data_IF_958570345507
#
_entry.id   IF_958570345507
#
_cell.length_a   1.000
_cell.length_b   1.000
_cell.length_c   1.000
_cell.angle_alpha   90.00
_cell.angle_beta   90.00
_cell.angle_gamma   90.00
#
_symmetry.space_group_name_H-M   'P 1'
#
loop_
_entity.id
_entity.type
_entity.pdbx_description
1 polymer ?
#
# COMPACT_ATOMS: atom_id res chain seq x y z
N UNK A 1 -24.72 2.31 -32.35
CA UNK A 1 -24.29 3.45 -33.12
C UNK A 1 -22.71 3.80 -32.07
N UNK A 2 -21.72 4.09 -32.87
CA UNK A 2 -20.02 4.12 -32.36
C UNK A 2 -20.27 5.55 -31.87
N UNK A 3 -19.95 6.28 -30.56
CA UNK A 3 -19.36 7.27 -30.63
C UNK A 3 -18.59 8.09 -31.44
N UNK A 4 -19.00 9.59 -32.18
CA UNK A 4 -18.01 10.22 -32.91
C UNK A 4 -16.51 11.05 -31.94
N UNK A 5 -15.80 10.87 -33.09
CA UNK A 5 -14.43 11.31 -32.67
C UNK A 5 -14.74 12.30 -31.20
N UNK A 6 -13.42 12.34 -30.39
CA UNK A 6 -13.85 13.24 -29.20
C UNK A 6 -13.16 12.71 -27.73
N UNK A 7 -12.52 13.27 -27.15
CA UNK A 7 -12.96 13.17 -25.72
C UNK A 7 -13.86 12.76 -24.85
N UNK A 8 -13.02 11.77 -23.81
CA UNK A 8 -13.91 10.96 -23.33
C UNK A 8 -13.55 10.54 -21.90
N UNK A 9 -14.08 10.01 -20.82
CA UNK A 9 -13.52 9.76 -19.80
C UNK A 9 -13.07 8.01 -19.78
N UNK A 10 -11.46 8.18 -19.14
CA UNK A 10 -10.79 6.89 -19.78
C UNK A 10 -11.68 5.53 -18.57
N UNK A 11 -12.07 4.66 -19.80
CA UNK A 11 -12.49 3.81 -18.68
C UNK A 11 -11.33 2.94 -18.01
N UNK A 12 -9.99 2.89 -18.32
CA UNK A 12 -8.96 2.34 -17.13
C UNK A 12 -8.47 3.16 -16.26
N UNK A 13 -9.25 4.51 -16.16
CA UNK A 13 -8.40 5.78 -15.65
C UNK A 13 -9.77 7.09 -15.06
N UNK A 14 -10.24 6.48 -14.53
CA UNK A 14 -12.10 7.51 -14.35
C UNK A 14 -11.31 9.21 -14.20
N UNK A 15 -10.10 9.17 -13.48
CA UNK A 15 -9.60 10.58 -13.05
C UNK A 15 -9.44 11.01 -14.53
N UNK A 16 -9.23 11.17 -15.38
CA UNK A 16 -8.28 11.29 -17.14
C UNK A 16 -9.47 11.32 -18.22
N UNK A 17 -9.78 11.94 -19.22
CA UNK A 17 -10.04 11.76 -20.24
C UNK A 17 -9.05 11.33 -21.38
N UNK A 18 -9.48 10.43 -22.19
CA UNK A 18 -8.86 9.80 -23.13
C UNK A 18 -9.49 10.08 -25.24
N UNK A 19 -8.70 10.28 -25.41
CA UNK A 19 -8.88 10.39 -27.09
C UNK A 19 -9.39 9.34 -27.75
N UNK A 20 -10.93 9.25 -28.74
CA UNK A 20 -11.12 8.64 -29.34
C UNK A 20 -11.66 8.67 -30.81
N UNK A 21 -11.12 8.53 -31.77
CA UNK A 21 -10.88 8.76 -32.73
C UNK A 21 -11.97 7.97 -33.83
N UNK A 22 -12.63 7.56 -33.05
CA UNK A 22 -14.19 7.29 -34.42
C UNK A 22 -14.27 5.71 -34.26
N UNK A 23 -13.04 4.91 -34.06
CA UNK A 23 -13.02 3.48 -34.27
C UNK A 23 -12.07 3.09 -33.53
N UNK A 24 -11.30 3.21 -32.53
CA UNK A 24 -10.16 3.12 -31.71
C UNK A 24 -10.11 4.51 -30.05
N UNK A 25 -9.03 3.70 -29.25
CA UNK A 25 -8.97 4.92 -28.18
C UNK A 25 -7.13 4.81 -28.41
N UNK A 26 -7.32 6.02 -28.77
CA UNK A 26 -5.94 6.79 -28.83
C UNK A 26 -5.03 6.39 -27.49
N UNK A 27 -3.95 6.19 -27.42
CA UNK A 27 -3.12 6.88 -26.33
C UNK A 27 -3.31 8.10 -25.68
N UNK A 28 -3.30 8.96 -26.58
CA UNK A 28 -3.50 10.30 -25.97
C UNK A 28 -4.38 10.76 -24.76
N UNK A 29 -4.40 11.37 -24.12
CA UNK A 29 -4.59 11.18 -22.29
C UNK A 29 -4.57 12.43 -21.54
N UNK A 30 -5.66 13.27 -20.95
CA UNK A 30 -5.73 14.72 -20.51
C UNK A 30 -6.44 14.46 -19.09
N UNK A 31 -5.94 15.56 -18.62
CA UNK A 31 -7.37 15.62 -17.20
C UNK A 31 -8.28 16.89 -17.81
N UNK A 32 -9.46 16.35 -17.08
CA UNK A 32 -10.09 17.04 -17.61
C UNK A 32 -10.30 18.36 -17.53
N UNK A 33 -10.92 19.16 -18.99
CA UNK A 33 -10.62 20.47 -18.98
C UNK A 33 -11.92 21.48 -17.57
N UNK A 34 -11.43 21.49 -16.93
CA UNK A 34 -12.22 22.80 -16.36
C UNK A 34 -12.89 23.72 -16.83
N UNK A 35 -13.77 24.10 -17.55
CA UNK A 35 -14.39 25.39 -17.97
C UNK A 35 -14.16 26.46 -17.26
N UNK A 36 -12.94 26.91 -16.95
CA UNK A 36 -13.33 28.40 -16.20
C UNK A 36 -13.23 29.82 -16.95
N UNK A 37 -14.00 30.83 -16.25
CA UNK A 37 -14.11 31.63 -17.44
C UNK A 37 -12.62 32.15 -18.37
N UNK A 38 -12.67 33.08 -19.30
CA UNK A 38 -11.50 33.84 -19.84
C UNK A 38 -11.06 34.65 -19.06
N UNK A 39 -9.30 34.54 -18.87
CA UNK A 39 -9.14 35.20 -17.81
C UNK A 39 -7.96 36.18 -19.25
N UNK A 40 -8.39 37.68 -19.15
CA UNK A 40 -7.54 38.35 -20.28
C UNK A 40 -6.24 38.28 -20.22
N UNK A 41 -5.22 38.27 -21.33
CA UNK A 41 -4.00 37.90 -21.09
C UNK A 41 -3.19 38.80 -20.94
N UNK A 42 -2.03 38.74 -20.04
CA UNK A 42 -1.28 40.18 -19.76
C UNK A 42 -1.07 40.97 -21.05
N UNK A 43 -0.57 42.37 -21.07
CA UNK A 43 0.67 43.13 -22.15
C UNK A 43 1.97 42.94 -22.29
N UNK A 44 2.52 42.80 -23.29
CA UNK A 44 3.80 42.55 -23.63
C UNK A 44 4.63 43.94 -23.14
N UNK A 45 5.71 43.19 -22.73
CA UNK A 45 6.76 44.04 -22.24
C UNK A 45 7.29 45.74 -23.14
N UNK A 46 7.17 46.80 -22.49
CA UNK A 46 7.68 48.39 -22.95
C UNK A 46 8.82 48.71 -22.15
N UNK A 47 9.85 49.22 -22.43
CA UNK A 47 10.98 49.72 -21.51
C UNK A 47 10.41 51.31 -20.62
N UNK A 48 11.55 51.93 -19.69
CA UNK A 48 10.57 52.21 -18.67
C UNK A 48 10.20 53.66 -18.68
N UNK A 49 9.70 54.64 -17.65
CA UNK A 49 9.58 56.12 -17.45
C UNK A 49 9.00 55.93 -15.97
N UNK A 50 9.70 57.12 -15.06
CA UNK A 50 9.45 57.54 -14.03
C UNK A 50 8.06 57.39 -13.07
N UNK A 51 7.78 56.91 -11.93
CA UNK A 51 6.91 57.11 -11.41
C UNK A 51 7.11 56.88 -9.52
N UNK A 52 6.93 58.23 -8.91
CA UNK A 52 7.14 58.31 -7.33
C UNK A 52 5.75 57.29 -6.42
N UNK A 53 6.26 57.15 -5.75
CA UNK A 53 6.16 56.75 -4.49
C UNK A 53 4.80 56.42 -3.58
N UNK A 54 5.20 56.03 -2.39
CA UNK A 54 4.70 55.56 -0.98
C UNK A 54 3.66 54.29 -0.83
N UNK A 55 3.97 53.63 0.19
CA UNK A 55 3.54 52.51 0.80
C UNK A 55 2.59 53.06 1.61
N UNK A 56 1.12 52.26 2.09
CA UNK A 56 0.90 52.33 3.18
C UNK A 56 0.65 51.31 3.56
N UNK A 57 0.69 50.37 5.03
CA UNK A 57 0.23 49.55 5.67
C UNK A 57 -0.75 49.58 6.72
N UNK A 58 -1.68 49.07 7.10
CA UNK A 58 -2.43 49.15 7.97
C UNK A 58 -2.34 47.84 8.76
N UNK A 59 -3.20 47.69 9.90
CA UNK A 59 -2.56 46.76 11.23
C UNK A 59 -4.23 46.40 11.56
N UNK A 60 -4.01 45.64 12.81
CA UNK A 60 -4.96 45.15 13.69
C UNK A 60 -6.40 44.88 13.67
N UNK A 61 -7.08 43.77 14.35
CA UNK A 61 -6.65 43.04 15.69
C UNK A 61 -8.49 42.65 16.30
N UNK A 62 -7.99 41.46 17.20
CA UNK A 62 -9.02 40.62 17.54
C UNK A 62 -10.34 40.27 16.81
N UNK A 63 -11.18 39.69 17.64
CA UNK A 63 -11.60 39.60 19.03
C UNK A 63 -11.87 38.13 19.22
N UNK A 64 -11.68 37.28 20.44
CA UNK A 64 -12.36 35.85 21.09
C UNK A 64 -13.84 36.39 21.86
N UNK A 65 -14.37 35.35 21.34
CA UNK A 65 -15.93 34.99 22.31
C UNK A 65 -15.90 33.70 22.35
N UNK A 66 -16.30 33.62 23.79
CA UNK A 66 -16.81 32.04 23.82
C UNK A 66 -18.23 31.94 24.51
N UNK A 67 -19.42 30.96 23.99
CA UNK A 67 -20.33 31.21 24.69
C UNK A 67 -21.05 29.34 24.26
N UNK A 68 -21.15 28.76 25.72
CA UNK A 68 -21.53 27.45 25.72
C UNK A 68 -23.59 27.36 26.38
N UNK A 69 -23.68 26.65 25.59
CA UNK A 69 -25.42 26.35 26.25
C UNK A 69 -25.34 24.71 26.23
N UNK A 70 -25.69 24.60 27.47
CA UNK A 70 -26.58 22.88 27.58
C UNK A 70 -27.97 23.14 28.15
N UNK A 71 -28.26 21.76 28.17
CA UNK A 71 -29.48 20.86 28.42
C UNK A 71 -30.36 21.30 27.19
N UNK A 72 -31.17 19.89 26.84
CA UNK A 72 -31.44 19.14 27.69
C UNK A 72 -32.81 18.17 27.33
N UNK A 73 -32.49 16.52 28.07
CA UNK A 73 -33.47 15.92 27.18
C UNK A 73 -35.15 15.98 28.20
N UNK A 74 -36.22 15.65 27.67
CA UNK A 74 -37.19 14.42 28.24
C UNK A 74 -38.06 13.75 27.00
N UNK A 75 -38.70 13.18 27.19
CA UNK A 75 -39.71 12.43 26.70
C UNK A 75 -40.91 12.63 26.19
N UNK A 76 -41.91 12.38 24.75
CA UNK A 76 -43.57 12.16 24.81
C UNK A 76 -43.13 11.08 23.75
N UNK A 77 -42.86 10.11 23.65
CA UNK A 77 -44.42 8.62 23.75
C UNK A 77 -45.54 8.61 23.09
N UNK A 78 -46.38 8.39 22.35
CA UNK A 78 -47.76 8.03 21.97
C UNK A 78 -46.99 6.96 20.90
N UNK A 79 -48.31 6.32 20.13
CA UNK A 79 -49.04 5.02 20.86
C UNK A 79 -48.32 3.67 20.32
N UNK A 80 -48.85 2.49 20.59
CA UNK A 80 -50.23 1.91 21.16
C UNK A 80 -50.97 2.06 19.46
N UNK A 81 -51.51 0.88 19.40
CA UNK A 81 -51.37 -0.39 19.72
C UNK A 81 -51.57 -1.26 18.09
N UNK A 82 -51.65 -2.72 17.59
CA UNK A 82 -52.35 -4.13 18.79
C UNK A 82 -51.67 -5.25 17.26
N UNK A 83 -51.76 -6.44 18.12
CA UNK A 83 -52.26 -7.88 17.66
C UNK A 83 -51.54 -8.25 16.12
N UNK A 84 -51.20 -9.59 16.24
CA UNK A 84 -51.51 -10.55 14.48
C UNK A 84 -50.75 -11.57 14.77
N UNK A 85 -51.80 -12.65 15.09
CA UNK A 85 -51.10 -14.14 14.87
C UNK A 85 -49.78 -14.98 14.75
N UNK A 86 -49.54 -15.85 15.27
CA UNK A 86 -48.05 -16.55 15.04
C UNK A 86 -48.61 -17.64 13.90
N UNK A 87 -47.95 -18.04 12.84
CA UNK A 87 -48.12 -19.21 12.17
C UNK A 87 -46.78 -19.85 11.44
N UNK A 88 -46.39 -21.43 11.88
CA UNK A 88 -45.29 -21.83 11.64
C UNK A 88 -44.93 -22.05 9.89
N UNK A 89 -44.41 -21.84 9.11
CA UNK A 89 -44.07 -22.88 7.66
C UNK A 89 -42.60 -23.09 7.77
N UNK A 90 -41.39 -23.50 7.79
CA UNK A 90 -40.21 -23.83 7.93
C UNK A 90 -39.96 -24.20 6.12
N UNK A 91 -38.17 -23.26 5.28
CA UNK A 91 -38.99 -24.12 3.94
C UNK A 91 -38.37 -25.74 3.27
N UNK A 92 -38.73 -26.10 3.03
CA UNK A 92 -39.54 -27.36 2.09
C UNK A 92 -38.27 -27.66 1.62
N UNK A 93 -37.34 -28.52 2.12
CA UNK A 93 -36.81 -29.43 1.22
C UNK A 93 -37.35 -30.44 -0.08
N UNK A 94 -37.22 -29.73 -0.61
CA UNK A 94 -37.35 -30.59 -2.31
C UNK A 94 -36.50 -31.94 -3.07
N UNK A 95 -36.97 -33.17 -2.05
CA UNK A 95 -36.19 -34.66 -2.26
C UNK A 95 -36.48 -34.60 -3.90
N UNK A 96 -34.95 -34.57 -4.54
CA UNK A 96 -35.41 -35.17 -5.67
C UNK A 96 -35.01 -36.76 -5.59
N UNK A 97 -36.14 -37.49 -6.64
CA UNK A 97 -35.64 -39.31 -6.65
C UNK A 97 -34.39 -39.59 -7.11
N UNK A 98 -33.59 -40.82 -6.73
CA UNK A 98 -32.04 -41.26 -7.07
C UNK A 98 -31.94 -41.59 -8.76
N UNK A 99 -31.61 -41.00 -9.23
CA UNK A 99 -31.24 -41.25 -10.65
C UNK A 99 -29.42 -41.93 -10.49
N UNK A 100 -29.61 -43.27 -10.62
CA UNK A 100 -28.55 -44.09 -10.98
C UNK A 100 -27.87 -43.74 -11.82
N UNK A 101 -26.22 -42.85 -12.25
CA UNK A 101 -25.41 -43.03 -12.69
C UNK A 101 -24.50 -43.96 -12.77
N UNK A 102 -23.77 -44.08 -13.47
CA UNK A 102 -22.64 -45.43 -14.15
C UNK A 102 -20.98 -44.68 -13.46
N UNK A 103 -20.53 -45.33 -12.76
CA UNK A 103 -19.06 -45.13 -12.22
C UNK A 103 -18.20 -43.99 -13.22
N UNK A 104 -18.58 -43.01 -13.26
CA UNK A 104 -17.35 -42.02 -13.64
C UNK A 104 -15.94 -42.32 -12.74
N UNK A 105 -14.90 -42.46 -13.76
CA UNK A 105 -13.10 -42.74 -12.79
C UNK A 105 -13.53 -41.36 -12.53
N UNK A 106 -13.04 -41.34 -11.49
CA UNK A 106 -12.22 -39.32 -10.91
C UNK A 106 -10.89 -39.21 -11.43
N UNK A 107 -10.98 -38.55 -12.30
CA UNK A 107 -9.25 -37.81 -12.58
C UNK A 107 -8.90 -37.33 -11.43
N UNK A 108 -7.72 -38.57 -11.02
CA UNK A 108 -6.76 -37.90 -9.70
C UNK A 108 -6.49 -36.60 -10.12
N UNK A 109 -6.60 -35.76 -8.87
CA UNK A 109 -6.08 -34.91 -9.03
C UNK A 109 -4.91 -34.58 -8.29
N UNK A 110 -4.40 -33.60 -8.86
CA UNK A 110 -2.61 -33.62 -8.06
C UNK A 110 -2.91 -33.36 -6.22
N UNK A 111 -2.34 -34.56 -6.11
CA UNK A 111 -2.21 -34.18 -4.31
C UNK A 111 -1.00 -32.88 -3.90
N UNK A 112 -1.49 -31.89 -3.74
CA UNK A 112 -0.48 -30.41 -3.13
C UNK A 112 -0.24 -31.52 -2.11
N UNK A 113 0.86 -31.57 -1.85
CA UNK A 113 1.61 -32.56 -0.94
C UNK A 113 1.51 -31.03 0.27
N UNK A 114 0.64 -31.40 1.69
CA UNK A 114 1.22 -30.81 2.70
C UNK A 114 2.80 -30.68 3.18
N UNK A 115 2.74 -29.20 3.91
CA UNK A 115 4.54 -29.06 3.82
C UNK A 115 4.49 -29.87 4.79
N UNK A 116 5.84 -30.29 5.43
CA UNK A 116 5.75 -31.03 6.56
C UNK A 116 5.35 -30.28 7.29
N UNK A 117 5.56 -30.36 8.79
CA UNK A 117 5.64 -29.92 10.47
C UNK A 117 6.70 -29.23 10.40
N UNK A 118 8.07 -29.65 9.95
CA UNK A 118 9.65 -29.15 9.78
C UNK A 118 9.54 -28.39 9.21
N UNK A 119 9.15 -28.27 7.97
CA UNK A 119 9.39 -27.25 6.84
C UNK A 119 9.00 -25.86 7.44
N UNK A 120 9.87 -24.83 7.28
CA UNK A 120 10.01 -23.48 7.85
C UNK A 120 8.85 -22.14 6.99
N UNK A 121 8.05 -21.70 7.96
CA UNK A 121 6.78 -21.38 7.06
C UNK A 121 7.30 -20.42 6.08
N UNK A 122 6.17 -20.24 5.40
CA UNK A 122 6.57 -18.89 4.31
C UNK A 122 5.15 -18.51 4.24
N UNK A 123 5.25 -17.32 3.68
CA UNK A 123 4.31 -16.61 3.24
C UNK A 123 4.31 -16.31 1.66
N UNK A 124 3.18 -16.65 0.58
CA UNK A 124 3.73 -16.17 -0.65
C UNK A 124 2.69 -15.24 -1.04
N UNK A 125 3.86 -14.36 -1.82
CA UNK A 125 3.14 -12.73 -2.27
C UNK A 125 2.95 -13.37 -3.93
N UNK A 126 2.11 -13.62 -4.06
CA UNK A 126 1.74 -14.12 -5.42
C UNK A 126 1.69 -12.69 -6.53
N UNK A 127 1.36 -11.38 -6.09
CA UNK A 127 1.02 -10.03 -6.75
C UNK A 127 2.29 -9.85 -7.31
N UNK A 128 3.65 -9.68 -6.35
CA UNK A 128 5.05 -9.75 -6.73
C UNK A 128 5.91 -10.85 -7.23
N UNK A 129 5.12 -12.02 -7.05
CA UNK A 129 5.85 -13.35 -7.74
C UNK A 129 7.02 -13.60 -6.18
N UNK A 130 7.06 -13.87 -5.05
CA UNK A 130 8.19 -13.73 -4.20
C UNK A 130 7.70 -14.53 -3.00
N UNK A 131 8.26 -15.59 -2.47
CA UNK A 131 7.89 -15.86 -1.23
C UNK A 131 8.81 -15.07 0.04
N UNK A 132 8.41 -15.46 0.77
CA UNK A 132 9.34 -14.70 2.63
C UNK A 132 9.26 -15.78 3.72
N UNK A 133 10.08 -16.02 4.42
CA UNK A 133 10.11 -16.84 5.64
C UNK A 133 9.54 -16.22 6.50
N UNK A 134 8.74 -16.64 7.40
CA UNK A 134 7.75 -15.80 8.45
C UNK A 134 8.43 -16.40 9.70
N UNK A 135 9.27 -15.26 10.53
CA UNK A 135 10.13 -15.94 11.34
C UNK A 135 9.02 -16.36 12.91
N UNK A 136 9.62 -16.97 13.86
CA UNK A 136 8.53 -16.92 15.22
C UNK A 136 8.45 -15.87 15.70
N UNK A 137 7.42 -15.52 16.44
CA UNK A 137 6.21 -14.44 16.77
C UNK A 137 6.03 -13.77 15.73
N UNK A 138 6.10 -14.12 14.30
CA UNK A 138 5.02 -13.62 13.16
C UNK A 138 4.04 -14.51 12.70
N UNK A 139 3.08 -13.36 12.62
CA UNK A 139 1.95 -14.27 11.67
C UNK A 139 1.67 -13.62 10.18
N UNK A 140 0.98 -14.74 9.35
CA UNK A 140 -0.14 -14.06 7.76
C UNK A 140 -0.62 -13.09 8.26
N UNK A 141 -1.03 -12.20 7.62
CA UNK A 141 -2.10 -10.85 8.03
C UNK A 141 -3.65 -11.21 8.25
N UNK A 142 -3.74 -11.04 9.08
CA UNK A 142 -5.43 -11.28 9.49
C UNK A 142 -5.95 -10.35 10.01
N UNK A 143 -7.25 -9.80 9.28
CA UNK A 143 -7.94 -8.37 9.70
C UNK A 143 -7.33 -7.33 9.38
N UNK A 144 -5.67 -7.03 8.45
CA UNK A 144 -5.30 -5.89 8.36
C UNK A 144 -6.30 -5.36 7.12
N UNK A 145 -6.45 -3.89 7.02
CA UNK A 145 -6.85 -3.26 6.01
C UNK A 145 -5.80 -2.61 4.41
N UNK A 146 -4.92 -2.72 4.78
CA UNK A 146 -3.62 -2.39 3.80
C UNK A 146 -3.62 -4.34 3.15
N UNK A 147 -3.57 -3.98 1.40
CA UNK A 147 -3.70 -5.37 0.74
C UNK A 147 -1.78 -5.86 0.79
N UNK A 148 -1.44 -4.62 0.88
CA UNK A 148 0.06 -4.99 0.32
C UNK A 148 1.31 -5.51 1.79
N UNK A 149 0.40 -5.98 2.66
CA UNK A 149 1.12 -6.79 4.31
C UNK A 149 0.96 -7.91 3.75
N UNK A 150 2.07 -8.70 4.00
CA UNK A 150 2.75 -9.75 4.06
C UNK A 150 2.63 -10.49 5.49
N UNK A 151 3.00 -9.38 6.51
CA UNK A 151 3.21 -10.59 7.61
C UNK A 151 3.07 -9.78 8.49
N UNK A 152 2.55 -9.63 9.72
CA UNK A 152 2.61 -9.04 11.17
C UNK A 152 3.57 -9.67 12.44
N UNK A 153 3.60 -9.22 13.16
CA UNK A 153 3.78 -9.39 14.68
C UNK A 153 2.33 -9.70 15.19
N UNK A 154 2.32 -10.60 15.92
CA UNK A 154 0.73 -11.26 16.78
C UNK A 154 0.22 -10.33 17.22
N UNK A 155 -0.68 -10.08 17.71
CA UNK A 155 -1.79 -9.23 18.64
C UNK A 155 -1.62 -7.85 17.71
N UNK A 156 -2.85 -6.94 18.49
CA UNK A 156 -2.25 -5.16 18.13
C UNK A 156 -2.31 -4.73 19.35
N UNK A 157 -2.13 -3.53 19.57
CA UNK A 157 -1.94 -2.24 20.48
C UNK A 157 -2.45 -1.02 20.26
N UNK A 158 -3.13 -0.38 21.15
CA UNK A 158 -3.66 1.09 20.98
C UNK A 158 -2.40 1.90 20.19
N UNK A 159 -2.31 2.82 18.85
CA UNK A 159 -1.25 3.30 18.64
C UNK A 159 -1.45 4.58 19.73
N UNK A 160 0.33 4.98 20.00
CA UNK A 160 0.16 6.14 20.90
C UNK A 160 -0.06 7.75 20.85
N UNK A 161 0.11 7.82 19.17
CA UNK A 161 -1.13 9.46 19.29
C UNK A 161 -2.42 9.43 19.26
N UNK A 162 -2.70 9.52 17.57
CA UNK A 162 -3.94 9.68 17.12
C UNK A 162 -4.67 8.58 16.88
N UNK A 163 -4.60 7.44 17.97
CA UNK A 163 -5.51 6.40 18.42
C UNK A 163 -5.02 5.40 17.13
N UNK A 164 -6.04 4.19 17.00
CA UNK A 164 -6.42 3.34 16.27
C UNK A 164 -5.13 2.50 16.60
N UNK A 165 -5.50 1.20 15.74
CA UNK A 165 -4.82 -0.07 16.14
C UNK A 165 -3.42 -0.27 15.48
N UNK A 166 -1.93 -0.84 16.21
CA UNK A 166 -0.77 -0.34 15.77
C UNK A 166 -0.39 -1.70 15.58
N UNK A 167 0.29 -2.44 15.08
CA UNK A 167 1.71 -4.11 15.53
C UNK A 167 3.22 -3.33 15.73
N UNK A 168 3.40 -4.42 16.28
CA UNK A 168 4.87 -4.24 16.71
C UNK A 168 5.65 -4.22 15.84
N UNK A 169 5.56 -4.75 14.72
CA UNK A 169 6.24 -5.15 13.57
C UNK A 169 5.42 -5.64 11.89
N UNK A 170 5.51 -4.91 10.97
CA UNK A 170 4.79 -5.18 9.92
C UNK A 170 5.90 -5.21 8.66
N UNK A 171 5.51 -5.96 7.99
CA UNK A 171 6.30 -5.87 6.62
C UNK A 171 5.42 -6.03 5.50
N UNK A 172 5.62 -5.29 4.34
CA UNK A 172 4.54 -4.76 3.11
C UNK A 172 5.54 -4.75 1.56
N UNK A 173 5.11 -5.65 0.84
CA UNK A 173 5.45 -6.11 -0.35
C UNK A 173 4.76 -5.00 -1.89
N UNK A 174 5.45 -4.43 -2.72
CA UNK A 174 4.82 -3.94 -3.90
C UNK A 174 6.27 -3.89 -4.61
N UNK A 175 4.99 -3.88 -6.01
CA UNK A 175 5.85 -3.21 -7.18
C UNK A 175 5.67 -1.98 -7.41
N UNK A 176 7.37 -1.51 -7.42
CA UNK A 176 7.92 -0.44 -8.12
C UNK A 176 7.34 0.69 -9.47
N UNK A 177 7.05 1.84 -9.48
CA UNK A 177 6.86 2.08 -10.37
C UNK A 177 7.76 2.67 -11.13
N UNK A 178 8.53 2.07 -12.53
CA UNK A 178 8.91 2.33 -13.34
C UNK A 178 8.97 3.36 -14.69
N UNK A 179 7.57 4.26 -14.69
CA UNK A 179 7.10 5.09 -15.54
C UNK A 179 8.10 6.03 -16.08
N UNK A 180 9.80 6.55 -15.38
CA UNK A 180 10.57 6.83 -15.40
C UNK A 180 11.81 6.27 -16.25
N UNK A 181 11.64 5.11 -16.31
CA UNK A 181 12.89 4.44 -16.80
C UNK A 181 13.97 3.85 -15.65
N UNK A 182 13.31 4.83 -14.44
CA UNK A 182 14.74 4.21 -13.39
C UNK A 182 14.44 3.04 -12.86
N UNK A 183 15.39 2.04 -12.64
CA UNK A 183 15.01 0.62 -12.64
C UNK A 183 16.35 -0.15 -11.19
N UNK A 184 16.97 1.29 -11.13
CA UNK A 184 18.33 1.09 -9.99
C UNK A 184 18.16 0.69 -9.01
N UNK A 185 17.90 -0.45 -7.68
CA UNK A 185 17.89 -1.29 -6.82
C UNK A 185 18.22 0.17 -5.81
N UNK A 186 19.35 0.92 -6.12
CA UNK A 186 19.80 2.19 -5.15
C UNK A 186 18.91 3.08 -5.34
N UNK A 187 19.29 3.78 -6.54
CA UNK A 187 18.18 4.68 -6.47
C UNK A 187 16.66 4.49 -5.83
N UNK A 188 16.06 3.39 -6.35
CA UNK A 188 14.52 3.38 -5.75
C UNK A 188 14.48 3.31 -4.25
N UNK A 189 15.56 2.48 -3.96
CA UNK A 189 15.57 2.28 -2.17
C UNK A 189 15.66 3.55 -1.50
N UNK A 190 16.81 4.35 -2.01
CA UNK A 190 16.82 5.71 -1.78
C UNK A 190 15.72 6.90 -1.38
N UNK A 191 14.85 6.42 -2.51
CA UNK A 191 13.55 7.52 -2.75
C UNK A 191 12.37 7.05 -2.22
N UNK A 192 12.29 5.63 -1.87
CA UNK A 192 11.40 4.85 -1.52
C UNK A 192 11.37 5.05 0.40
N UNK A 193 12.60 5.19 0.74
CA UNK A 193 12.85 4.75 2.29
C UNK A 193 11.78 6.36 2.82
N UNK A 194 11.76 7.35 2.67
CA UNK A 194 10.98 8.63 3.24
C UNK A 194 9.59 8.14 3.28
N UNK A 195 9.37 7.59 2.01
CA UNK A 195 7.27 7.61 1.61
C UNK A 195 7.19 6.38 2.89
N UNK A 196 8.17 5.15 2.73
CA UNK A 196 7.91 4.58 3.70
C UNK A 196 7.86 4.50 5.54
N UNK A 197 8.67 5.60 5.29
CA UNK A 197 8.83 6.16 7.15
C UNK A 197 7.68 7.18 7.47
N UNK A 198 7.53 8.19 6.51
CA UNK A 198 5.89 9.03 6.73
C UNK A 198 4.53 8.00 6.86
N UNK A 199 4.21 7.00 5.72
CA UNK A 199 3.22 5.83 6.08
C UNK A 199 3.22 4.73 7.35
N UNK A 200 4.02 4.96 7.71
CA UNK A 200 4.19 3.87 8.57
C UNK A 200 4.17 4.97 10.19
N UNK A 201 4.84 6.17 10.39
CA UNK A 201 5.18 6.41 11.55
C UNK A 201 4.69 8.22 11.48
N UNK A 202 4.86 9.02 10.44
CA UNK A 202 3.90 10.18 10.24
C UNK A 202 2.42 10.30 10.55
N UNK A 203 2.43 9.96 9.31
CA UNK A 203 0.28 9.75 9.04
C UNK A 203 -0.17 8.49 8.22
N UNK A 204 -1.39 7.95 8.73
CA UNK A 204 -1.88 6.92 8.22
C UNK A 204 -3.07 7.62 7.16
N UNK A 205 -3.67 6.05 6.29
CA UNK A 205 -4.23 6.79 5.14
C UNK A 205 -5.58 7.39 5.40
N UNK A 206 -5.87 7.86 6.72
CA UNK A 206 -6.94 8.70 7.07
C UNK A 206 -6.52 10.04 7.94
N UNK A 207 -4.88 10.50 7.09
CA UNK A 207 -4.58 11.78 7.30
C UNK A 207 -4.26 12.32 8.93
N UNK A 208 -4.31 10.80 9.78
CA UNK A 208 -3.94 10.68 11.54
C UNK A 208 -2.67 10.37 11.78
N UNK A 209 -2.00 11.45 13.13
CA UNK A 209 -1.11 10.57 13.29
C UNK A 209 -0.80 9.47 14.34
N UNK A 210 -0.69 8.29 14.00
CA UNK A 210 -0.34 7.46 15.00
C UNK A 210 0.26 7.36 15.92
N UNK A 211 1.68 8.04 15.71
CA UNK A 211 3.09 8.39 16.95
C UNK A 211 2.78 10.17 16.94
N UNK A 212 1.84 10.66 16.49
CA UNK A 212 1.86 12.06 17.14
C UNK A 212 2.79 13.05 16.04
N UNK A 213 3.35 12.37 14.95
CA UNK A 213 4.56 13.08 13.80
C UNK A 213 6.10 11.99 14.09
N UNK A 214 6.70 12.20 12.37
CA UNK A 214 8.15 12.06 12.62
C UNK A 214 8.54 13.54 13.44
N UNK A 215 9.54 13.17 14.02
CA UNK A 215 10.45 14.48 14.65
C UNK A 215 11.81 14.45 13.56
N UNK A 216 12.44 13.33 13.53
CA UNK A 216 13.80 12.89 13.18
C UNK A 216 14.12 11.61 13.06
N UNK A 217 14.89 11.44 11.44
CA UNK A 217 15.44 10.06 11.17
C UNK A 217 16.98 9.95 11.11
N UNK A 218 17.71 8.51 11.52
CA UNK A 218 19.10 8.31 11.55
C UNK A 218 19.26 7.18 10.22
N UNK A 219 20.13 7.19 9.89
CA UNK A 219 20.96 6.29 8.79
C UNK A 219 21.19 5.37 9.55
N UNK A 220 20.69 4.06 9.44
CA UNK A 220 21.16 3.21 10.60
C UNK A 220 22.06 2.38 9.55
N UNK A 221 21.90 1.64 8.08
CA UNK A 221 22.68 0.84 7.89
C UNK A 221 21.77 0.76 6.16
N UNK A 222 22.94 1.13 5.17
CA UNK A 222 22.30 0.41 3.75
C UNK A 222 23.35 -0.02 2.64
N UNK A 223 23.38 -0.42 1.80
CA UNK A 223 24.24 -1.14 1.10
C UNK A 223 23.55 -1.92 -0.49
N UNK A 224 23.98 -2.51 -1.10
CA UNK A 224 23.69 -3.50 -2.10
C UNK A 224 23.73 -5.08 -1.29
N UNK A 225 22.53 -6.01 -1.42
CA UNK A 225 22.10 -7.42 -0.88
C UNK A 225 21.93 -8.06 -2.09
N UNK A 226 22.14 -9.91 -1.76
CA UNK A 226 21.62 -10.50 -2.73
C UNK A 226 20.09 -10.91 -2.33
N UNK A 227 19.14 -10.91 -3.14
CA UNK A 227 17.52 -11.62 -2.54
C UNK A 227 16.89 -11.95 -4.41
N UNK A 228 16.72 -13.09 -3.89
CA UNK A 228 15.80 -14.07 -5.19
C UNK A 228 16.57 -14.11 -5.82
N UNK A 229 18.10 -14.37 -5.61
CA UNK A 229 19.42 -14.67 -6.54
C UNK A 229 19.12 -13.52 -7.53
N UNK A 230 19.24 -12.51 -7.38
CA UNK A 230 19.58 -11.15 -7.93
C UNK A 230 20.06 -10.63 -6.74
N UNK A 231 20.95 -8.74 -7.85
CA UNK A 231 21.40 -7.99 -6.67
C UNK A 231 20.17 -6.76 -6.59
N UNK A 232 20.11 -6.69 -5.61
CA UNK A 232 19.22 -5.35 -4.98
C UNK A 232 20.02 -4.31 -4.29
N UNK A 233 19.06 -3.56 -3.40
CA UNK A 233 19.45 -2.53 -2.54
C UNK A 233 18.78 -2.41 -1.45
N UNK A 234 19.46 -2.52 0.18
CA UNK A 234 18.32 -1.84 1.09
C UNK A 234 19.25 -0.67 1.90
N UNK A 235 17.76 0.22 2.16
CA UNK A 235 18.23 1.81 3.08
C UNK A 235 17.50 1.24 4.53
N UNK A 236 18.35 1.50 5.32
CA UNK A 236 17.49 0.86 6.99
C UNK A 236 17.60 2.37 7.45
N UNK A 237 16.18 3.30 8.22
CA UNK A 237 16.95 4.50 9.31
C UNK A 237 16.05 3.55 10.41
N UNK A 238 16.59 4.60 11.56
CA UNK A 238 15.92 4.75 13.08
C UNK A 238 14.98 5.74 12.91
N UNK A 239 13.54 6.28 13.17
CA UNK A 239 12.92 7.04 13.00
C UNK A 239 12.63 7.04 14.61
N UNK A 240 12.04 8.35 14.88
CA UNK A 240 11.88 9.30 16.07
C UNK A 240 10.70 9.94 16.03
N UNK A 241 9.57 9.55 16.63
CA UNK A 241 8.69 10.17 16.83
C UNK A 241 7.85 11.04 17.97
N UNK A 242 7.04 11.73 18.01
CA UNK A 242 6.58 13.08 19.13
C UNK A 242 5.94 11.91 20.01
N UNK A 243 5.81 10.73 19.68
CA UNK A 243 4.82 9.81 20.47
C UNK A 243 5.56 8.66 20.82
N UNK A 244 5.50 8.03 21.88
CA UNK A 244 6.02 6.05 21.95
C UNK A 244 6.98 6.39 21.29
N UNK A 245 8.14 4.96 20.76
CA UNK A 245 9.31 4.88 21.14
C UNK A 245 10.06 4.84 19.63
N UNK A 246 9.37 5.51 18.77
CA UNK A 246 9.32 5.97 17.79
C UNK A 246 9.77 4.05 16.83
N UNK A 247 11.11 3.79 15.48
CA UNK A 247 10.91 2.73 15.47
C UNK A 247 11.86 2.26 14.29
N UNK A 248 12.06 1.10 14.04
CA UNK A 248 12.75 1.22 12.31
C UNK A 248 11.93 0.82 11.52
N UNK A 249 12.31 1.65 10.33
CA UNK A 249 12.16 1.27 8.44
C UNK A 249 13.26 0.67 8.16
N UNK A 250 12.82 0.34 6.84
CA UNK A 250 14.01 -0.57 6.08
C UNK A 250 13.03 -0.55 4.88
N UNK A 251 13.65 -0.16 3.87
CA UNK A 251 13.21 -0.32 2.23
C UNK A 251 14.54 -1.02 1.31
N UNK A 252 13.91 -2.67 0.96
CA UNK A 252 14.33 -3.19 0.31
C UNK A 252 14.28 -3.52 -1.33
N UNK A 253 15.27 -2.90 -2.34
CA UNK A 253 14.54 -2.81 -3.56
C UNK A 253 15.29 -4.09 -4.14
N UNK A 254 14.55 -4.51 -5.25
CA UNK A 254 15.42 -5.93 -6.38
C UNK A 254 14.49 -5.80 -7.78
N UNK A 255 15.10 -6.70 -8.69
CA UNK A 255 14.10 -6.79 -9.55
C UNK A 255 13.59 -8.07 -9.80
N UNK A 256 12.42 -7.98 -9.96
CA UNK A 256 11.64 -9.05 -10.47
C UNK A 256 12.12 -10.58 -11.02
N UNK A 257 11.63 -11.21 -11.10
CA UNK A 257 12.13 -12.64 -11.76
C UNK A 257 10.49 -13.05 -12.77
N UNK A 258 9.48 -12.30 -12.43
CA UNK A 258 8.08 -12.51 -13.02
C UNK A 258 7.67 -11.38 -13.73
N UNK A 259 6.53 -11.63 -14.58
CA UNK A 259 5.96 -10.71 -15.48
C UNK A 259 6.63 -10.19 -16.03
N UNK A 260 6.61 -8.93 -15.66
CA UNK A 260 7.28 -7.70 -16.52
C UNK A 260 8.75 -7.32 -15.84
N UNK A 261 9.06 -8.08 -15.31
CA UNK A 261 10.43 -7.67 -14.17
C UNK A 261 10.66 -6.07 -13.32
N UNK A 262 9.32 -5.73 -13.45
CA UNK A 262 9.58 -4.25 -12.63
C UNK A 262 10.02 -4.68 -10.75
N UNK A 263 10.79 -3.71 -10.80
CA UNK A 263 11.44 -4.07 -9.20
C UNK A 263 10.41 -3.86 -8.06
N UNK A 264 10.74 -5.40 -7.30
CA UNK A 264 9.89 -5.17 -5.97
C UNK A 264 10.50 -4.54 -5.07
N UNK A 265 9.96 -3.51 -3.88
CA UNK A 265 10.31 -2.75 -2.67
C UNK A 265 9.89 -3.99 -1.52
N UNK A 266 10.35 -4.47 -0.93
CA UNK A 266 9.86 -4.88 0.68
C UNK A 266 9.85 -3.81 1.52
N UNK A 267 9.32 -3.19 2.32
CA UNK A 267 9.14 -2.40 3.46
C UNK A 267 9.02 -3.11 4.89
N UNK A 268 9.45 -2.76 5.73
CA UNK A 268 9.84 -3.29 7.07
C UNK A 268 9.84 -1.93 8.09
N UNK A 269 8.54 -2.48 8.78
CA UNK A 269 7.94 -1.18 9.98
C UNK A 269 8.16 -1.80 11.06
N UNK A 270 9.22 -1.67 12.24
CA UNK A 270 9.30 -2.43 13.47
C UNK A 270 9.08 -1.63 14.38
N UNK A 271 8.28 -1.53 15.50
CA UNK A 271 8.84 -0.78 16.58
C UNK A 271 10.11 -0.38 17.29
N UNK A 272 10.51 0.40 17.83
CA UNK A 272 12.03 0.42 18.57
C UNK A 272 11.92 0.42 20.23
N UNK A 273 10.88 -0.20 20.61
CA UNK A 273 10.09 -0.59 22.50
C UNK A 273 10.64 -1.71 22.54
N UNK A 274 10.46 -2.17 23.64
CA UNK A 274 10.88 -3.55 24.45
C UNK A 274 10.08 -4.11 23.71
N UNK A 275 9.10 -4.46 23.43
CA UNK A 275 8.04 -5.51 22.71
C UNK A 275 8.22 -5.69 21.26
N UNK A 276 9.69 -4.30 20.57
CA UNK A 276 9.53 -4.33 19.33
C UNK A 276 10.33 -5.83 18.51
N UNK A 277 10.12 -6.32 17.54
CA UNK A 277 10.47 -7.90 17.13
C UNK A 277 11.97 -7.48 17.08
N UNK A 278 12.96 -8.43 17.24
CA UNK A 278 14.05 -8.49 16.60
C UNK A 278 14.78 -7.50 15.18
N UNK A 279 15.15 -6.99 15.13
CA UNK A 279 16.38 -6.04 14.73
C UNK A 279 16.87 -6.57 13.23
N UNK A 280 17.25 -8.17 14.05
CA UNK A 280 17.85 -9.37 13.31
C UNK A 280 16.99 -9.79 11.97
N UNK A 281 15.17 -9.53 12.03
CA UNK A 281 14.59 -10.40 11.33
C UNK A 281 14.24 -9.61 10.12
N UNK A 282 14.84 -8.31 10.06
CA UNK A 282 14.75 -7.65 8.60
C UNK A 282 16.05 -8.15 8.24
N UNK A 283 17.03 -8.60 8.33
CA UNK A 283 17.95 -9.29 7.67
C UNK A 283 18.15 -10.54 7.44
N UNK A 284 17.12 -11.40 8.52
CA UNK A 284 16.88 -12.66 7.90
C UNK A 284 15.57 -13.06 6.84
N UNK A 285 14.20 -12.17 6.99
CA UNK A 285 13.23 -11.87 5.99
C UNK A 285 13.87 -11.96 4.68
N UNK A 286 15.15 -10.65 4.77
CA UNK A 286 15.67 -10.24 3.57
C UNK A 286 16.36 -11.34 2.88
N UNK A 287 17.16 -11.76 3.60
CA UNK A 287 17.92 -12.76 3.48
C UNK A 287 17.18 -14.09 2.75
N UNK A 288 16.27 -14.08 3.57
CA UNK A 288 14.92 -15.78 2.84
C UNK A 288 14.50 -15.18 1.63
N UNK A 289 14.07 -14.03 1.13
CA UNK A 289 13.49 -13.93 -0.11
C UNK A 289 13.43 -15.02 -1.24
N UNK A 290 12.48 -15.47 -2.03
CA UNK A 290 12.88 -16.31 -2.80
C UNK A 290 11.87 -15.68 -4.17
N UNK A 291 11.82 -16.36 -5.49
CA UNK A 291 10.85 -16.58 -6.30
C UNK A 291 10.07 -17.31 -6.54
N UNK A 292 8.12 -16.94 -6.36
CA UNK A 292 7.13 -18.39 -6.56
C UNK A 292 7.92 -19.13 -7.82
N UNK A 293 8.69 -18.79 -8.62
CA UNK A 293 9.08 -19.69 -9.90
C UNK A 293 10.64 -20.88 -9.66
N UNK A 294 10.98 -19.98 -8.23
CA UNK A 294 12.46 -20.73 -8.06
C UNK A 294 12.70 -20.40 -6.61
N UNK A 295 12.06 -21.58 -5.69
CA UNK A 295 12.26 -21.15 -4.29
C UNK A 295 13.60 -21.82 -3.95
N UNK A 296 14.07 -22.56 -4.18
CA UNK A 296 15.75 -23.14 -4.09
C UNK A 296 16.71 -22.86 -4.39
N UNK A 297 16.56 -21.69 -5.43
CA UNK A 297 17.47 -20.34 -5.97
C UNK A 297 18.54 -20.02 -5.27
N UNK A 298 19.11 -20.51 -4.37
CA UNK A 298 19.99 -19.86 -3.09
C UNK A 298 21.24 -19.26 -3.42
N UNK A 299 21.12 -17.86 -3.52
CA UNK A 299 21.73 -16.80 -3.69
C UNK A 299 22.94 -16.64 -4.69
N UNK A 300 23.15 -17.66 -5.73
CA UNK A 300 24.42 -17.54 -6.85
C UNK A 300 23.85 -16.30 -7.41
N UNK A 301 24.65 -15.19 -8.06
CA UNK A 301 24.45 -13.80 -8.62
C UNK A 301 24.59 -14.42 -10.36
N UNK A 302 23.98 -15.21 -10.68
CA UNK A 302 23.55 -15.80 -12.17
C UNK A 302 23.95 -14.29 -13.18
N UNK A 303 25.22 -14.35 -13.38
CA UNK A 303 25.59 -13.51 -14.72
C UNK A 303 25.60 -14.19 -16.06
N UNK A 304 24.41 -13.99 -16.36
CA UNK A 304 23.59 -14.26 -17.69
C UNK A 304 24.62 -14.09 -18.86
N UNK A 305 26.02 -14.44 -19.35
CA UNK A 305 26.52 -14.02 -20.40
C UNK A 305 27.02 -15.56 -20.81
N UNK A 306 26.62 -16.38 -21.75
CA UNK A 306 27.00 -17.64 -22.36
C UNK A 306 26.72 -17.21 -23.81
N UNK A 307 28.19 -17.89 -24.63
CA UNK A 307 28.52 -17.33 -25.92
C UNK A 307 27.61 -17.59 -27.07
N UNK A 308 27.45 -16.34 -27.96
CA UNK A 308 27.15 -16.54 -28.86
C UNK A 308 28.11 -17.93 -29.72
N UNK A 309 27.40 -18.53 -30.42
CA UNK A 309 27.94 -19.88 -31.20
C UNK A 309 28.08 -19.64 -32.83
N UNK A 310 29.28 -19.71 -32.88
CA UNK A 310 29.63 -19.45 -35.05
C UNK A 310 28.74 -21.11 -35.66
#
# INVERSE_FOLDING_TARGET
MTPPPGWYRDPHAPHLERWWDGTAWTEHRRAPEVAGPPVPGPPSAGNPASGRAKAVALTTAGVVLVAAIVTGAVALRSGDDTDGAQTDTGPTYYTAPPTTEPPTTEPTSPTTEEPSADDPAVVVDELNGITLPLPEGWVRPKYVSESDVVMTTDGTYDCPGDGGFCHRGRVVSRTMPTSGGETSPETLAKRDIPEAADAAYDRDLLDKRPYGGIESHELVKSGPVAVAGRAGYFVRWRVRTAEGPGGYVQSTVFPSRVGTESPVCVRYYFDAGADGPPLSDMDLITKGIRSVSDPDGGGGVGNSVGPDKP
#
